data_IF_026344106196
#
_entry.id   IF_026344106196
#
_cell.length_a   1.000
_cell.length_b   1.000
_cell.length_c   1.000
_cell.angle_alpha   90.00
_cell.angle_beta   90.00
_cell.angle_gamma   90.00
#
_symmetry.space_group_name_H-M   'P 1'
#
loop_
_entity.id
_entity.type
_entity.pdbx_description
1 polymer ?
#
# COMPACT_ATOMS: atom_id res chain seq x y z
N UNK A 1 12.43 25.36 -51.78
CA UNK A 1 13.90 24.07 -50.69
C UNK A 1 12.81 24.56 -49.82
N UNK A 2 12.29 23.67 -49.13
CA UNK A 2 11.68 24.32 -47.32
C UNK A 2 13.05 23.29 -46.77
N UNK A 3 13.56 23.58 -45.34
CA UNK A 3 14.32 23.27 -44.85
C UNK A 3 13.61 22.84 -44.08
N UNK A 4 13.70 21.13 -44.20
CA UNK A 4 13.01 20.43 -42.74
C UNK A 4 13.80 21.24 -41.51
N UNK A 5 12.65 21.27 -40.72
CA UNK A 5 13.25 21.88 -38.72
C UNK A 5 13.71 20.01 -38.56
N UNK A 6 15.24 20.34 -37.61
CA UNK A 6 15.91 19.01 -37.14
C UNK A 6 14.51 19.09 -35.99
N UNK A 7 14.55 17.29 -36.02
CA UNK A 7 13.61 16.79 -34.79
C UNK A 7 14.77 16.58 -33.65
N UNK A 8 14.50 17.45 -32.77
CA UNK A 8 15.35 17.27 -31.66
C UNK A 8 14.66 15.97 -30.92
N UNK A 9 15.26 14.83 -30.67
CA UNK A 9 15.06 14.00 -29.97
C UNK A 9 15.91 13.51 -28.34
N UNK A 10 15.26 13.78 -27.39
CA UNK A 10 15.28 13.80 -26.01
C UNK A 10 14.96 11.67 -25.72
N UNK A 11 16.12 11.60 -24.97
CA UNK A 11 15.84 10.09 -24.32
C UNK A 11 15.85 10.84 -22.47
N UNK A 12 14.84 10.74 -21.96
CA UNK A 12 14.81 10.74 -20.63
C UNK A 12 14.68 9.14 -20.18
N UNK A 13 15.81 8.54 -18.93
CA UNK A 13 15.99 7.96 -18.20
C UNK A 13 15.82 8.42 -16.87
N UNK A 14 15.16 7.55 -15.98
CA UNK A 14 14.56 7.66 -14.88
C UNK A 14 15.22 6.16 -14.40
N UNK A 15 16.33 6.41 -13.18
CA UNK A 15 16.99 4.94 -13.14
C UNK A 15 15.77 4.78 -11.09
N UNK A 16 15.67 4.13 -10.93
CA UNK A 16 15.19 4.06 -9.76
C UNK A 16 15.43 2.55 -8.49
N UNK A 17 15.61 3.18 -7.35
CA UNK A 17 15.80 1.67 -6.30
C UNK A 17 15.10 1.81 -5.79
N UNK A 18 13.98 0.54 -5.68
CA UNK A 18 12.80 -0.10 -5.51
C UNK A 18 13.24 -0.06 -3.49
N UNK A 19 12.50 0.24 -2.91
CA UNK A 19 12.41 0.34 -1.26
C UNK A 19 11.20 -0.89 -1.37
N UNK A 20 11.24 -1.84 -0.21
CA UNK A 20 10.64 -2.34 0.12
C UNK A 20 9.31 -1.74 0.47
N UNK A 21 7.79 -2.32 0.26
CA UNK A 21 6.58 -1.72 0.38
C UNK A 21 5.76 -2.16 1.56
N UNK A 22 6.38 -3.20 1.85
CA UNK A 22 5.57 -3.91 2.65
C UNK A 22 6.30 -3.45 4.00
N UNK A 23 5.03 -3.73 5.20
CA UNK A 23 4.86 -3.00 6.34
C UNK A 23 4.19 -3.86 7.35
N UNK A 24 4.26 -4.28 8.30
CA UNK A 24 3.62 -4.79 9.51
C UNK A 24 3.53 -4.25 10.52
N UNK A 25 2.27 -4.25 10.99
CA UNK A 25 1.58 -3.49 12.77
C UNK A 25 1.35 -3.56 13.63
N UNK A 26 1.50 -3.48 14.13
CA UNK A 26 1.37 -4.06 15.96
C UNK A 26 0.26 -2.86 16.63
N UNK A 27 -0.78 -2.81 16.74
CA UNK A 27 -1.66 -1.52 17.80
C UNK A 27 -2.19 -2.11 18.82
N UNK A 28 -2.24 -1.62 20.00
CA UNK A 28 -3.22 -1.48 20.99
C UNK A 28 -4.00 0.05 21.30
N UNK A 29 -5.24 -0.81 21.91
CA UNK A 29 -6.08 0.41 22.22
C UNK A 29 -7.08 0.14 23.00
N UNK A 30 -7.86 1.16 23.29
CA UNK A 30 -9.53 1.03 24.34
C UNK A 30 -10.34 1.61 24.00
N UNK A 31 -11.53 1.00 24.34
CA UNK A 31 -12.60 1.55 23.61
C UNK A 31 -13.75 1.55 25.00
N UNK A 32 -14.71 2.50 25.17
CA UNK A 32 -16.09 2.15 26.10
C UNK A 32 -16.55 0.65 25.58
N UNK A 33 -16.79 0.58 24.56
CA UNK A 33 -18.05 -0.34 24.15
C UNK A 33 -17.27 -1.81 24.12
N UNK A 34 -15.97 -1.65 24.00
CA UNK A 34 -15.47 -2.91 23.47
C UNK A 34 -14.04 -3.09 24.24
N UNK A 35 -14.17 -2.35 25.45
CA UNK A 35 -12.76 -2.59 26.24
C UNK A 35 -11.62 -2.78 25.82
N UNK A 36 -10.56 -3.41 26.15
CA UNK A 36 -9.22 -3.21 25.23
C UNK A 36 -8.98 -3.88 24.14
N UNK A 37 -8.04 -3.57 23.11
CA UNK A 37 -7.91 -4.70 22.18
C UNK A 37 -6.45 -4.25 21.42
N UNK A 38 -6.39 -5.47 21.04
CA UNK A 38 -5.10 -5.43 19.77
C UNK A 38 -5.30 -5.63 18.41
N UNK A 39 -4.17 -5.40 18.16
CA UNK A 39 -4.19 -5.49 16.36
C UNK A 39 -3.10 -6.10 15.69
N UNK A 40 -2.80 -6.83 14.98
CA UNK A 40 -1.76 -7.10 13.92
C UNK A 40 -2.37 -7.01 12.56
N UNK A 41 -1.46 -6.59 12.17
CA UNK A 41 -1.82 -6.22 10.68
C UNK A 41 -0.62 -6.20 9.53
N UNK A 42 -1.16 -6.41 8.48
CA UNK A 42 0.24 -6.31 7.15
C UNK A 42 -0.03 -5.84 6.20
N UNK A 43 0.46 -4.75 5.72
CA UNK A 43 0.51 -3.86 4.26
C UNK A 43 1.38 -3.42 3.09
N UNK A 44 0.96 -4.14 1.91
CA UNK A 44 1.78 -4.18 1.29
C UNK A 44 1.44 -3.13 -0.12
N UNK A 45 1.98 -1.78 -0.08
CA UNK A 45 1.60 -1.12 -1.17
C UNK A 45 2.08 -0.74 -2.56
N UNK A 46 2.35 -1.96 -3.04
CA UNK A 46 2.63 -2.40 -4.36
C UNK A 46 2.58 -3.95 -4.87
N UNK A 47 1.27 -3.91 -4.72
CA UNK A 47 1.40 -6.11 -4.18
C UNK A 47 1.78 -6.19 -5.96
N UNK A 48 2.96 -6.94 -6.14
CA UNK A 48 3.57 -7.83 -6.77
C UNK A 48 3.85 -6.78 -8.37
N UNK A 49 4.27 -5.72 -7.46
CA UNK A 49 4.85 -4.70 -8.66
C UNK A 49 3.47 -4.18 -9.26
N UNK A 50 2.15 -4.26 -9.00
CA UNK A 50 0.58 -4.15 -9.41
C UNK A 50 0.49 -2.46 -9.72
N UNK A 51 0.92 -1.86 -8.29
CA UNK A 51 0.67 -0.26 -7.65
C UNK A 51 -0.63 -0.83 -7.09
N UNK A 52 -1.28 -1.94 -6.41
CA UNK A 52 -2.63 -2.18 -5.74
C UNK A 52 -2.46 -2.18 -4.58
N UNK A 53 -2.55 -1.89 -3.17
CA UNK A 53 -2.78 -1.90 -2.15
C UNK A 53 -2.78 -3.68 -1.54
N UNK A 54 -2.47 -4.32 -0.82
CA UNK A 54 -2.57 -5.39 -0.20
C UNK A 54 -2.82 -5.18 1.35
N UNK A 55 -3.97 -4.89 2.07
CA UNK A 55 -4.28 -4.93 3.67
C UNK A 55 -4.60 -6.17 4.44
N UNK A 56 -4.40 -6.75 4.77
CA UNK A 56 -4.56 -7.73 5.95
C UNK A 56 -4.59 -7.90 7.76
N UNK A 57 -5.25 -8.22 8.33
CA UNK A 57 -4.79 -8.06 9.80
C UNK A 57 -5.86 -9.40 10.74
N UNK A 58 -5.67 -8.88 11.68
CA UNK A 58 -6.64 -9.56 12.92
C UNK A 58 -6.44 -8.58 13.93
N UNK A 59 -8.25 -8.38 14.28
CA UNK A 59 -8.20 -7.58 15.63
C UNK A 59 -8.32 -8.51 16.78
N UNK A 60 -7.94 -8.72 17.89
CA UNK A 60 -8.93 -9.00 19.08
C UNK A 60 -9.07 -8.03 19.90
N UNK A 61 -10.30 -7.92 20.50
CA UNK A 61 -10.91 -7.61 21.43
C UNK A 61 -11.05 -7.90 23.13
N UNK A 62 -11.77 -7.83 24.14
CA UNK A 62 -12.09 -8.40 25.56
C UNK A 62 -13.13 -8.98 24.64
N UNK A 63 -14.08 -9.16 23.93
CA UNK A 63 -15.38 -9.99 23.14
C UNK A 63 -15.45 -10.45 21.68
N UNK A 64 -15.03 -10.11 20.86
CA UNK A 64 -14.45 -9.69 19.69
C UNK A 64 -13.15 -10.25 18.86
N UNK A 65 -13.34 -11.35 18.09
CA UNK A 65 -12.00 -11.58 17.16
C UNK A 65 -12.19 -11.33 16.01
N UNK A 66 -11.83 -10.18 14.80
CA UNK A 66 -12.19 -9.94 13.67
C UNK A 66 -10.95 -10.56 13.05
N UNK A 67 -11.32 -10.54 11.55
CA UNK A 67 -10.39 -10.68 10.50
C UNK A 67 -10.55 -10.00 9.04
N UNK A 68 -10.02 -9.56 8.47
CA UNK A 68 -9.77 -8.66 7.71
C UNK A 68 -8.94 -9.20 6.24
N UNK A 69 -8.99 -8.22 5.07
CA UNK A 69 -8.41 -8.67 4.32
C UNK A 69 -8.97 -7.60 2.86
N UNK A 70 -8.05 -7.10 2.51
CA UNK A 70 -8.63 -5.92 1.43
C UNK A 70 -7.57 -5.60 0.37
N UNK A 71 -8.22 -5.10 -1.01
CA UNK A 71 -7.39 -5.34 -2.11
C UNK A 71 -7.60 -3.75 -2.92
N UNK A 72 -6.73 -2.71 -2.61
CA UNK A 72 -7.70 -1.22 -3.24
C UNK A 72 -6.94 -1.41 -4.39
N UNK A 73 -7.24 -0.69 -5.89
CA UNK A 73 -6.76 -0.13 -6.72
C UNK A 73 -6.72 1.37 -6.41
N UNK A 74 -5.83 2.15 -6.49
CA UNK A 74 -5.94 4.42 -6.00
C UNK A 74 -5.93 4.29 -7.44
N UNK A 75 -5.53 3.82 -8.58
CA UNK A 75 -5.62 4.47 -9.82
C UNK A 75 -7.00 4.46 -10.88
N UNK A 76 -8.49 4.44 -10.08
CA UNK A 76 -9.45 3.81 -10.42
C UNK A 76 -10.19 4.84 -11.63
#
# INVERSE_FOLDING_TARGET
MLKQKPRIKYDLNVEVDEKSTSSVGFDLGYNTTGGVFGRFSFLEHNLVGTGKILNAGVQVSKNTTSYYGDITDPHF
#
